data_IF_753452914050
#
_entry.id   IF_753452914050
#
_cell.length_a   1.000
_cell.length_b   1.000
_cell.length_c   1.000
_cell.angle_alpha   90.00
_cell.angle_beta   90.00
_cell.angle_gamma   90.00
#
_symmetry.space_group_name_H-M   'P 1'
#
loop_
_entity.id
_entity.type
_entity.pdbx_description
1 polymer ?
#
# COMPACT_ATOMS: atom_id res chain seq x y z
N UNK A 1 -62.63 -43.04 -72.38
CA UNK A 1 -61.89 -41.74 -72.92
C UNK A 1 -61.45 -40.78 -71.16
N UNK A 2 -60.70 -41.38 -71.02
CA UNK A 2 -59.77 -40.76 -70.02
C UNK A 2 -58.60 -40.06 -70.25
N UNK A 3 -58.81 -38.53 -69.75
CA UNK A 3 -57.31 -37.54 -70.32
C UNK A 3 -56.46 -37.26 -69.24
N UNK A 4 -55.20 -37.44 -69.43
CA UNK A 4 -54.03 -37.23 -68.58
C UNK A 4 -53.83 -36.07 -67.39
N UNK A 5 -53.69 -36.18 -66.43
CA UNK A 5 -53.53 -34.97 -65.37
C UNK A 5 -51.97 -34.65 -65.49
N UNK A 6 -51.76 -33.35 -66.32
CA UNK A 6 -50.71 -32.48 -66.15
C UNK A 6 -49.65 -32.41 -65.05
N UNK A 7 -48.69 -33.26 -63.83
CA UNK A 7 -48.05 -32.85 -62.89
C UNK A 7 -47.25 -31.60 -63.46
N UNK A 8 -47.50 -30.43 -62.53
CA UNK A 8 -46.64 -29.29 -62.51
C UNK A 8 -45.16 -29.44 -61.77
N UNK A 9 -43.93 -29.92 -62.62
CA UNK A 9 -42.82 -30.24 -61.71
C UNK A 9 -42.21 -28.63 -61.61
N UNK A 10 -42.34 -27.91 -60.10
CA UNK A 10 -41.53 -26.72 -59.45
C UNK A 10 -40.37 -26.70 -60.48
N UNK A 11 -40.06 -25.85 -60.30
CA UNK A 11 -38.62 -25.08 -60.69
C UNK A 11 -37.21 -25.45 -59.67
N UNK A 12 -36.24 -26.12 -59.85
CA UNK A 12 -35.26 -26.12 -58.79
C UNK A 12 -34.58 -24.90 -58.51
N UNK A 13 -35.23 -23.54 -59.20
CA UNK A 13 -34.76 -22.46 -58.60
C UNK A 13 -35.17 -21.93 -57.88
N UNK A 14 -36.47 -21.63 -57.30
CA UNK A 14 -37.34 -21.47 -56.55
C UNK A 14 -37.11 -22.20 -55.40
N UNK A 15 -36.71 -23.57 -54.87
CA UNK A 15 -36.12 -24.30 -53.88
C UNK A 15 -34.67 -23.70 -53.62
N UNK A 16 -33.90 -23.47 -54.22
CA UNK A 16 -32.36 -22.59 -54.13
C UNK A 16 -32.58 -21.42 -53.51
N UNK A 17 -33.81 -20.57 -53.64
CA UNK A 17 -33.97 -19.24 -53.41
C UNK A 17 -34.62 -18.95 -51.91
N UNK A 18 -34.98 -19.71 -51.70
CA UNK A 18 -35.78 -20.08 -50.07
C UNK A 18 -35.11 -20.64 -49.56
N UNK A 19 -34.00 -21.35 -49.61
CA UNK A 19 -33.23 -22.16 -48.42
C UNK A 19 -31.80 -20.64 -48.33
N UNK A 20 -31.31 -20.45 -49.25
CA UNK A 20 -30.40 -19.39 -48.88
C UNK A 20 -30.82 -17.92 -48.30
N UNK A 21 -32.26 -17.71 -48.40
CA UNK A 21 -32.91 -16.57 -47.51
C UNK A 21 -33.12 -17.22 -45.97
N UNK A 22 -33.46 -18.56 -46.18
CA UNK A 22 -33.43 -18.94 -44.42
C UNK A 22 -31.92 -18.74 -43.60
N UNK A 23 -31.00 -19.35 -44.75
CA UNK A 23 -29.55 -19.35 -44.10
C UNK A 23 -28.89 -18.14 -43.83
N UNK A 24 -29.73 -17.24 -44.09
CA UNK A 24 -29.07 -15.60 -44.21
C UNK A 24 -29.54 -14.92 -42.97
N UNK A 25 -31.10 -15.18 -42.63
CA UNK A 25 -31.82 -15.07 -41.34
C UNK A 25 -31.06 -15.56 -40.37
N UNK A 26 -30.63 -17.14 -40.57
CA UNK A 26 -30.01 -17.59 -39.44
C UNK A 26 -28.76 -17.19 -38.84
N UNK A 27 -27.72 -16.66 -40.17
CA UNK A 27 -27.06 -16.44 -39.49
C UNK A 27 -26.77 -14.78 -39.07
N UNK A 28 -27.32 -14.03 -39.53
CA UNK A 28 -28.39 -12.59 -38.86
C UNK A 28 -28.33 -12.40 -37.43
N UNK A 29 -29.64 -13.76 -37.32
CA UNK A 29 -29.70 -13.95 -36.02
C UNK A 29 -28.58 -14.29 -34.78
N UNK A 30 -27.62 -15.07 -35.34
CA UNK A 30 -26.61 -15.15 -34.65
C UNK A 30 -25.43 -14.31 -34.49
N UNK A 31 -25.39 -13.88 -35.87
CA UNK A 31 -24.28 -12.49 -35.43
C UNK A 31 -25.06 -11.48 -34.26
N UNK A 32 -26.04 -10.98 -34.21
CA UNK A 32 -26.41 -10.17 -33.21
C UNK A 32 -26.53 -10.55 -31.79
N UNK A 33 -26.92 -11.60 -31.39
CA UNK A 33 -26.64 -12.45 -30.69
C UNK A 33 -25.55 -12.34 -29.70
N UNK A 34 -24.02 -12.73 -31.11
CA UNK A 34 -23.01 -12.32 -30.23
C UNK A 34 -22.28 -10.89 -29.76
N UNK A 35 -22.96 -10.23 -30.75
CA UNK A 35 -22.14 -8.60 -30.39
C UNK A 35 -23.29 -8.35 -29.53
N UNK A 36 -24.38 -8.66 -28.74
CA UNK A 36 -24.92 -8.61 -27.60
C UNK A 36 -23.92 -8.77 -26.47
N UNK A 37 -23.93 -9.88 -26.74
CA UNK A 37 -23.31 -10.64 -25.75
C UNK A 37 -21.57 -10.32 -25.47
N UNK A 38 -21.30 -9.86 -26.93
CA UNK A 38 -19.54 -9.12 -27.20
C UNK A 38 -19.67 -7.73 -25.66
N UNK A 39 -21.19 -6.92 -26.34
CA UNK A 39 -20.94 -5.56 -25.65
C UNK A 39 -22.07 -5.59 -24.02
N UNK A 40 -22.20 -6.67 -23.51
CA UNK A 40 -22.14 -6.96 -22.19
C UNK A 40 -21.26 -7.54 -21.26
N UNK A 41 -19.92 -7.64 -21.88
CA UNK A 41 -18.76 -8.14 -21.12
C UNK A 41 -17.73 -7.15 -21.62
N UNK A 42 -18.14 -6.47 -21.83
CA UNK A 42 -16.91 -4.78 -21.93
C UNK A 42 -17.63 -3.90 -21.33
N UNK A 43 -18.79 -4.11 -20.54
CA UNK A 43 -19.40 -3.28 -19.55
C UNK A 43 -18.75 -3.49 -18.22
N UNK A 44 -18.52 -5.19 -18.05
CA UNK A 44 -17.17 -5.05 -16.92
C UNK A 44 -16.23 -3.47 -17.04
N UNK A 45 -16.80 -3.10 -16.56
CA UNK A 45 -15.32 -2.09 -16.13
C UNK A 45 -14.80 -2.51 -15.11
N UNK A 46 -13.48 -2.42 -15.20
CA UNK A 46 -12.62 -3.08 -14.03
C UNK A 46 -13.49 -1.86 -12.76
N UNK A 47 -14.13 -2.99 -11.88
CA UNK A 47 -14.48 -2.50 -10.71
C UNK A 47 -13.01 -1.78 -10.03
N UNK A 48 -13.12 -0.37 -10.19
CA UNK A 48 -12.03 0.28 -9.09
C UNK A 48 -13.08 0.08 -7.63
N UNK A 49 -11.84 -0.32 -7.24
CA UNK A 49 -12.40 -0.43 -5.51
C UNK A 49 -13.06 1.29 -5.71
N UNK A 50 -14.09 1.27 -5.30
CA UNK A 50 -14.39 2.38 -4.30
C UNK A 50 -13.77 2.58 -3.17
N UNK A 51 -13.71 4.01 -3.26
CA UNK A 51 -12.69 3.80 -1.89
C UNK A 51 -13.89 4.17 -0.97
N UNK A 52 -14.49 2.83 -0.36
CA UNK A 52 -15.53 2.71 0.44
C UNK A 52 -15.80 3.82 1.24
N UNK A 53 -17.20 3.89 1.79
CA UNK A 53 -17.26 5.03 2.17
C UNK A 53 -17.26 4.51 4.12
N UNK A 54 -16.27 3.28 3.99
CA UNK A 54 -16.36 2.55 5.64
C UNK A 54 -15.48 3.48 6.42
N UNK A 55 -15.53 3.95 7.49
CA UNK A 55 -14.60 4.78 8.64
C UNK A 55 -13.81 3.46 9.14
N UNK A 56 -12.65 3.28 9.10
CA UNK A 56 -11.86 2.09 10.17
C UNK A 56 -11.56 3.04 11.45
N UNK A 57 -12.54 2.05 11.76
CA UNK A 57 -12.24 2.16 13.70
C UNK A 57 -11.94 1.22 14.37
N UNK A 58 -10.53 1.38 14.88
CA UNK A 58 -10.09 0.04 15.60
C UNK A 58 -10.22 -0.54 17.53
N UNK A 59 -10.53 -1.44 17.39
CA UNK A 59 -11.24 -1.82 18.87
C UNK A 59 -12.64 -1.36 18.97
N UNK A 60 -13.31 -0.85 17.84
CA UNK A 60 -14.52 0.15 18.40
C UNK A 60 -14.55 1.61 18.91
N UNK A 61 -13.02 1.71 18.87
CA UNK A 61 -12.39 3.25 19.95
C UNK A 61 -11.92 3.82 19.21
N UNK A 62 -10.35 3.57 18.35
CA UNK A 62 -9.87 4.16 17.88
C UNK A 62 -10.22 4.72 15.79
N UNK A 63 -10.77 5.74 16.17
CA UNK A 63 -11.25 6.29 14.77
C UNK A 63 -9.91 6.82 14.03
N UNK A 64 -9.71 6.37 12.81
CA UNK A 64 -8.61 6.44 11.89
C UNK A 64 -8.69 7.43 10.57
N UNK A 65 -8.18 8.70 10.25
CA UNK A 65 -8.41 9.18 9.22
C UNK A 65 -7.84 8.76 7.97
N UNK A 66 -9.00 8.28 7.43
CA UNK A 66 -8.32 7.25 5.82
C UNK A 66 -8.32 8.33 4.85
N UNK A 67 -8.35 9.19 4.76
CA UNK A 67 -8.77 10.46 3.68
C UNK A 67 -8.41 11.43 4.33
N UNK A 68 -8.24 12.74 3.92
CA UNK A 68 -7.61 13.91 3.85
C UNK A 68 -7.24 14.44 2.84
N UNK A 69 -7.10 16.05 2.64
CA UNK A 69 -7.09 17.08 1.83
C UNK A 69 -5.47 16.79 1.62
N UNK A 70 -4.93 16.60 0.34
CA UNK A 70 -3.65 16.47 0.13
C UNK A 70 -2.31 17.69 0.17
N UNK A 71 -1.62 17.20 0.77
CA UNK A 71 -0.26 18.80 1.48
C UNK A 71 -0.18 19.45 0.37
N UNK A 72 0.18 20.64 0.56
CA UNK A 72 0.66 21.51 -0.47
C UNK A 72 1.57 21.13 -1.81
N UNK A 73 2.28 20.14 -1.42
CA UNK A 73 3.56 19.90 -1.71
C UNK A 73 3.67 18.82 -2.73
N UNK A 74 1.99 18.12 -2.17
CA UNK A 74 1.81 17.25 -3.20
C UNK A 74 0.53 17.50 -4.57
N UNK A 75 1.11 17.97 -5.54
CA UNK A 75 0.34 18.47 -6.65
C UNK A 75 -0.76 17.70 -7.73
N UNK A 76 -0.24 16.35 -7.31
CA UNK A 76 -1.08 15.45 -8.33
C UNK A 76 -2.36 15.18 -7.67
N UNK A 77 -2.76 15.21 -6.64
CA UNK A 77 -4.20 14.69 -5.70
C UNK A 77 -4.55 16.05 -5.02
N UNK A 78 -6.01 16.11 -5.08
CA UNK A 78 -6.74 16.88 -4.02
C UNK A 78 -6.74 16.29 -2.78
N UNK A 79 -7.00 14.87 -3.17
CA UNK A 79 -7.24 14.32 -1.73
C UNK A 79 -6.42 12.75 -1.43
N UNK A 80 -5.68 12.78 -0.54
CA UNK A 80 -5.27 11.59 0.02
C UNK A 80 -5.78 10.31 0.80
N UNK A 81 -5.20 9.37 0.00
CA UNK A 81 -5.94 7.85 1.05
C UNK A 81 -5.07 6.89 1.47
N UNK A 82 -5.52 6.53 2.40
CA UNK A 82 -4.78 5.89 3.13
C UNK A 82 -4.74 4.35 2.41
N UNK A 83 -3.38 3.60 2.31
CA UNK A 83 -3.90 1.99 1.64
C UNK A 83 -4.56 1.04 2.29
N UNK A 84 -5.16 1.14 3.14
CA UNK A 84 -5.90 0.82 3.49
C UNK A 84 -7.70 1.09 2.77
N UNK A 85 -7.83 1.61 2.33
CA UNK A 85 -8.84 1.86 1.24
C UNK A 85 -9.00 1.61 -0.03
N UNK A 86 -7.81 0.70 -0.78
CA UNK A 86 -7.25 0.27 -1.69
C UNK A 86 -7.67 -1.55 -1.14
N UNK A 87 -8.29 -1.88 0.05
CA UNK A 87 -8.03 -3.24 0.21
C UNK A 87 -9.76 -4.33 -0.01
N UNK A 88 -9.55 -5.52 0.10
CA UNK A 88 -10.73 -5.79 -0.02
C UNK A 88 -11.14 -6.07 1.32
N UNK A 89 -12.44 -6.04 1.49
CA UNK A 89 -12.97 -6.18 3.08
C UNK A 89 -12.59 -7.67 3.89
N UNK A 90 -12.02 -8.29 3.31
CA UNK A 90 -11.14 -9.54 3.60
C UNK A 90 -10.24 -9.07 4.63
N UNK A 91 -9.64 -8.48 3.88
CA UNK A 91 -7.85 -7.84 4.32
C UNK A 91 -8.34 -6.86 4.84
N UNK A 92 -9.60 -5.85 4.88
CA UNK A 92 -9.71 -4.49 5.72
C UNK A 92 -10.19 -5.44 7.30
N UNK A 93 -11.07 -6.17 7.22
CA UNK A 93 -11.50 -6.32 8.67
C UNK A 93 -9.86 -7.02 9.63
N UNK A 94 -9.09 -7.16 8.87
CA UNK A 94 -8.24 -7.52 9.96
C UNK A 94 -7.46 -6.30 10.45
N UNK A 95 -7.57 -5.28 10.44
CA UNK A 95 -7.43 -4.00 10.87
C UNK A 95 -8.42 -3.34 11.87
N UNK A 96 -9.69 -3.69 12.59
CA UNK A 96 -10.34 -3.57 12.63
C UNK A 96 -10.36 -4.23 14.27
N UNK A 97 -9.85 -5.21 14.60
CA UNK A 97 -9.68 -5.60 15.84
C UNK A 97 -8.17 -5.97 15.89
N UNK A 98 -7.39 -5.42 17.49
CA UNK A 98 -6.68 -6.28 17.53
C UNK A 98 -6.50 -7.54 17.80
N UNK A 99 -7.21 -8.40 18.02
CA UNK A 99 -7.26 -9.76 18.08
C UNK A 99 -6.84 -10.49 16.68
N UNK A 100 -7.42 -9.80 15.72
CA UNK A 100 -7.62 -10.64 14.75
C UNK A 100 -6.49 -9.89 13.44
N UNK A 101 -5.64 -8.78 14.06
CA UNK A 101 -4.53 -8.27 13.23
C UNK A 101 -3.34 -9.42 13.53
N UNK A 102 -2.62 -10.00 12.67
CA UNK A 102 -1.19 -10.95 12.84
C UNK A 102 -0.14 -9.36 13.58
N UNK A 103 0.19 -8.67 12.82
CA UNK A 103 0.70 -7.48 13.61
C UNK A 103 0.91 -7.70 14.44
N UNK A 104 -0.22 -7.63 15.50
CA UNK A 104 -0.03 -7.54 16.92
C UNK A 104 0.64 -8.21 17.82
N UNK A 105 1.02 -9.83 17.56
CA UNK A 105 1.96 -10.52 17.48
C UNK A 105 3.64 -9.96 17.60
N UNK A 106 3.60 -8.75 16.88
CA UNK A 106 5.04 -8.02 17.00
C UNK A 106 4.65 -7.01 17.75
N UNK A 107 3.71 -6.65 18.23
CA UNK A 107 4.03 -5.52 19.31
C UNK A 107 4.01 -6.70 21.18
N UNK A 108 3.02 -7.27 21.07
CA UNK A 108 3.24 -8.42 21.97
C UNK A 108 4.72 -8.35 22.44
N UNK A 109 5.69 -9.02 21.74
CA UNK A 109 6.66 -9.56 21.24
C UNK A 109 7.90 -7.95 21.68
N UNK A 110 7.27 -6.91 21.45
CA UNK A 110 8.54 -5.72 21.74
C UNK A 110 7.73 -4.99 22.95
N UNK A 111 6.89 -5.71 23.73
CA UNK A 111 6.63 -4.89 25.07
C UNK A 111 7.29 -6.18 26.13
N UNK A 112 7.85 -6.90 25.37
CA UNK A 112 8.80 -7.42 26.35
C UNK A 112 10.19 -7.23 26.36
N UNK A 113 10.76 -6.85 24.85
CA UNK A 113 11.65 -6.35 24.97
C UNK A 113 11.81 -4.77 25.46
N UNK A 114 10.79 -4.24 25.51
CA UNK A 114 10.74 -2.70 25.91
C UNK A 114 11.06 -2.93 28.00
N UNK A 115 10.60 -3.73 28.14
CA UNK A 115 10.79 -3.49 29.77
C UNK A 115 12.04 -4.94 29.69
N UNK A 116 12.89 -5.20 28.99
CA UNK A 116 14.00 -5.88 29.05
C UNK A 116 14.89 -5.10 29.26
N UNK A 117 16.23 -5.11 30.40
CA UNK A 117 17.63 -4.56 30.35
C UNK A 117 18.77 -5.03 29.81
N UNK A 118 19.05 -4.53 28.53
CA UNK A 118 20.05 -4.96 27.61
C UNK A 118 21.59 -3.76 27.63
N UNK A 119 22.75 -4.45 26.66
CA UNK A 119 23.97 -3.92 26.38
C UNK A 119 24.37 -3.77 28.00
N UNK A 120 25.84 -2.91 27.67
CA UNK A 120 26.58 -2.66 28.76
C UNK A 120 26.07 -1.65 30.32
N UNK A 121 25.16 -1.09 29.86
CA UNK A 121 24.59 0.03 30.95
C UNK A 121 23.64 -0.81 31.63
N UNK A 122 23.26 -1.92 31.33
CA UNK A 122 22.00 -2.89 31.29
C UNK A 122 20.86 -2.07 31.75
N UNK A 123 20.07 -1.11 30.92
CA UNK A 123 19.03 -0.03 30.79
C UNK A 123 18.41 -1.31 29.83
N UNK A 124 16.80 -0.65 29.84
CA UNK A 124 15.67 -1.03 29.00
C UNK A 124 15.09 0.44 28.75
N UNK A 125 14.37 0.12 27.37
CA UNK A 125 13.25 1.74 27.12
C UNK A 125 12.72 2.19 27.74
N UNK A 126 12.03 1.15 29.03
CA UNK A 126 11.31 1.48 29.77
C UNK A 126 11.93 2.40 31.61
N UNK A 127 13.40 2.27 31.56
CA UNK A 127 14.14 3.06 32.58
C UNK A 127 14.25 4.50 32.15
N UNK A 128 13.97 4.70 30.84
CA UNK A 128 14.13 5.84 30.23
C UNK A 128 12.79 6.80 29.97
N UNK A 129 12.04 5.77 28.98
CA UNK A 129 10.75 6.16 28.59
C UNK A 129 9.52 6.07 29.36
N UNK A 130 9.84 5.36 30.61
CA UNK A 130 8.58 4.79 31.36
C UNK A 130 7.41 3.75 30.21
N UNK A 131 6.42 4.11 30.82
CA UNK A 131 5.58 2.83 29.61
C UNK A 131 5.54 3.09 28.63
N UNK A 132 5.29 2.12 27.38
CA UNK A 132 5.35 3.13 25.87
C UNK A 132 4.24 3.81 25.53
N UNK A 133 3.22 3.93 26.40
CA UNK A 133 1.97 4.94 25.80
C UNK A 133 2.74 6.24 25.93
N UNK A 134 3.89 6.84 26.85
CA UNK A 134 4.57 7.91 26.89
C UNK A 134 5.21 8.26 25.83
N UNK A 135 4.81 7.35 24.44
CA UNK A 135 6.22 7.43 23.40
C UNK A 135 4.77 7.80 22.16
N UNK A 136 3.43 8.17 22.02
CA UNK A 136 2.60 8.33 21.88
C UNK A 136 2.96 9.27 20.58
N UNK A 137 2.72 9.26 19.47
CA UNK A 137 2.72 10.54 18.71
C UNK A 137 4.39 10.39 18.11
N UNK A 138 5.32 9.28 18.96
CA UNK A 138 6.68 9.19 18.08
C UNK A 138 6.84 8.91 16.37
N UNK A 139 5.73 7.91 16.11
CA UNK A 139 5.52 7.57 14.43
C UNK A 139 4.86 8.64 13.57
N UNK A 140 4.12 9.53 14.48
CA UNK A 140 3.36 10.36 13.53
C UNK A 140 4.74 11.18 13.06
N UNK A 141 5.88 11.41 13.34
CA UNK A 141 6.96 12.92 13.13
C UNK A 141 7.81 12.10 12.52
N UNK A 142 8.19 10.98 12.15
CA UNK A 142 9.25 10.52 12.15
C UNK A 142 8.92 10.14 10.19
N UNK A 143 9.92 9.92 9.46
CA UNK A 143 11.27 10.81 9.76
C UNK A 143 11.41 12.04 10.01
N UNK A 144 12.69 12.64 10.54
CA UNK A 144 12.80 14.03 11.12
C UNK A 144 13.93 14.47 10.90
N UNK A 145 14.50 15.98 10.96
CA UNK A 145 15.82 16.11 11.62
C UNK A 145 16.10 16.13 12.82
N UNK A 146 17.28 15.36 13.32
CA UNK A 146 18.05 15.55 14.46
C UNK A 146 19.16 16.46 14.66
N UNK A 147 19.32 17.27 15.84
CA UNK A 147 20.12 18.22 15.25
C UNK A 147 21.30 17.78 15.92
N UNK A 148 21.55 16.92 17.00
CA UNK A 148 22.67 16.44 17.42
C UNK A 148 23.61 15.81 16.49
N UNK A 149 22.88 15.02 15.64
CA UNK A 149 23.39 14.16 14.38
C UNK A 149 23.85 15.12 13.41
N UNK A 150 22.73 16.37 13.07
CA UNK A 150 23.40 16.77 11.85
C UNK A 150 22.07 16.22 10.71
N UNK A 151 21.52 15.74 10.59
CA UNK A 151 21.53 14.73 9.56
C UNK A 151 19.73 14.25 9.60
N UNK A 152 18.67 14.00 8.75
CA UNK A 152 17.40 13.72 8.93
C UNK A 152 17.69 11.82 9.50
N UNK A 153 16.60 11.29 10.39
CA UNK A 153 16.70 10.20 11.03
C UNK A 153 15.61 9.55 10.71
N UNK A 154 14.89 8.51 10.66
CA UNK A 154 14.22 7.14 10.71
C UNK A 154 13.87 7.06 11.58
N UNK A 155 12.59 6.70 12.75
CA UNK A 155 12.53 5.73 13.85
C UNK A 155 13.44 4.77 13.89
N UNK A 156 14.07 3.73 12.76
CA UNK A 156 14.62 3.16 13.32
C UNK A 156 15.94 3.30 14.01
N UNK A 157 16.20 4.20 12.76
CA UNK A 157 17.65 4.64 13.03
C UNK A 157 17.88 5.44 14.49
N UNK A 158 16.63 6.23 14.85
CA UNK A 158 16.47 6.70 16.28
C UNK A 158 16.52 5.89 18.15
N UNK A 159 15.66 4.50 17.25
CA UNK A 159 15.71 3.75 18.22
C UNK A 159 17.25 2.80 18.34
N UNK A 160 18.20 2.79 16.91
CA UNK A 160 19.68 2.24 17.72
C UNK A 160 20.16 3.38 18.11
N UNK A 161 20.15 4.23 18.12
CA UNK A 161 21.08 5.43 18.62
C UNK A 161 20.82 5.30 19.73
N UNK A 162 19.62 5.05 20.74
CA UNK A 162 19.14 5.06 21.96
C UNK A 162 20.08 3.38 22.48
N UNK A 163 20.03 2.42 21.65
CA UNK A 163 20.40 1.22 21.70
C UNK A 163 22.12 1.74 22.43
N UNK A 164 22.46 1.73 21.11
CA UNK A 164 23.82 2.08 21.16
C UNK A 164 24.78 3.04 22.24
N UNK A 165 23.81 4.65 22.01
CA UNK A 165 24.57 5.48 22.99
C UNK A 165 23.99 5.66 24.39
N UNK A 166 22.83 4.84 24.81
CA UNK A 166 22.17 5.47 26.13
C UNK A 166 21.88 3.61 26.81
N UNK A 167 21.94 2.30 26.11
CA UNK A 167 21.80 1.24 26.33
C UNK A 167 23.11 0.71 26.79
N UNK A 168 24.57 1.03 25.44
CA UNK A 168 25.10 0.34 25.47
C UNK A 168 25.02 -0.95 24.64
N UNK A 169 24.42 -1.42 23.82
CA UNK A 169 24.00 -2.57 23.39
C UNK A 169 23.70 -2.15 22.04
N UNK A 170 24.26 -4.00 21.43
CA UNK A 170 24.36 -3.78 19.61
C UNK A 170 23.18 -2.81 18.52
N UNK A 171 23.39 -2.73 17.95
CA UNK A 171 22.20 -1.75 16.81
C UNK A 171 21.57 -3.31 16.13
N UNK A 172 20.37 -3.15 15.98
CA UNK A 172 20.03 -3.78 15.31
C UNK A 172 19.95 -3.84 13.72
N UNK A 173 19.83 -4.95 12.91
CA UNK A 173 19.84 -4.23 11.70
C UNK A 173 18.09 -3.80 11.07
N UNK A 174 18.25 -3.10 10.00
CA UNK A 174 17.26 -1.70 9.81
C UNK A 174 15.93 -2.72 9.92
N UNK A 175 16.28 -4.23 9.31
CA UNK A 175 14.37 -4.94 9.01
C UNK A 175 14.70 -6.19 10.06
N UNK A 176 15.34 -5.98 10.40
CA UNK A 176 15.24 -7.04 11.76
C UNK A 176 14.16 -7.29 12.30
N UNK A 177 13.64 -8.55 12.74
CA UNK A 177 12.18 -8.07 13.62
C UNK A 177 12.06 -8.03 14.86
N UNK A 178 13.32 -7.98 15.66
CA UNK A 178 13.15 -6.84 17.09
C UNK A 178 13.02 -5.30 16.44
N UNK A 179 13.34 -4.70 15.12
CA UNK A 179 13.07 -3.51 14.92
C UNK A 179 11.88 -3.58 14.45
N UNK A 180 11.42 -4.22 13.50
CA UNK A 180 10.27 -4.02 12.83
C UNK A 180 9.29 -3.98 14.10
N UNK A 181 9.15 -5.17 14.88
CA UNK A 181 8.59 -5.57 16.10
C UNK A 181 8.09 -3.97 16.90
N UNK A 182 9.67 -3.34 17.43
CA UNK A 182 9.44 -2.41 17.99
C UNK A 182 8.78 -0.74 17.44
N UNK A 183 9.08 -0.67 16.34
CA UNK A 183 8.63 0.32 15.26
C UNK A 183 7.21 0.08 15.13
N UNK A 184 6.33 -1.16 15.31
CA UNK A 184 5.12 -1.20 15.35
C UNK A 184 4.03 -1.20 16.63
N UNK A 185 5.17 -1.35 17.66
CA UNK A 185 4.95 -1.03 19.06
C UNK A 185 4.59 0.57 19.07
N UNK A 186 5.60 1.50 18.78
CA UNK A 186 5.73 2.80 18.86
C UNK A 186 4.44 3.49 17.69
N UNK A 187 4.15 2.81 17.20
CA UNK A 187 3.17 2.86 15.75
C UNK A 187 1.77 2.24 16.34
N UNK A 188 1.62 1.84 17.22
CA UNK A 188 0.21 1.15 17.66
C UNK A 188 -0.25 1.86 18.82
N UNK A 189 0.97 2.64 19.57
CA UNK A 189 0.62 3.44 20.79
C UNK A 189 0.54 4.83 19.80
N UNK A 190 0.63 4.84 18.83
CA UNK A 190 1.01 6.28 18.19
C UNK A 190 -0.50 6.18 17.08
N UNK A 191 -1.33 4.93 17.10
CA UNK A 191 -2.43 5.29 16.40
C UNK A 191 -3.89 6.28 16.52
N UNK A 192 -4.59 7.05 15.17
CA UNK A 192 -5.14 7.62 15.41
C UNK A 192 -4.84 9.24 15.32
N UNK A 193 -3.60 9.31 15.51
CA UNK A 193 -2.52 10.84 15.84
C UNK A 193 -2.40 11.38 14.22
N UNK A 194 -2.26 12.33 14.07
CA UNK A 194 -2.12 12.71 12.62
C UNK A 194 -0.62 12.67 12.19
N UNK A 195 -0.20 11.68 10.63
CA UNK A 195 1.37 12.65 10.30
C UNK A 195 1.72 13.75 10.47
N UNK A 196 2.41 13.90 10.45
CA UNK A 196 2.70 15.32 10.61
C UNK A 196 4.90 15.57 10.26
N UNK A 197 5.31 15.10 9.68
CA UNK A 197 6.46 15.00 8.92
C UNK A 197 6.99 16.63 8.25
N UNK A 198 7.73 16.71 9.33
CA UNK A 198 8.44 18.28 8.80
C UNK A 198 9.62 18.03 7.58
N UNK A 199 9.55 18.92 6.60
CA UNK A 199 10.23 18.85 4.99
C UNK A 199 11.07 19.76 4.77
N UNK A 200 10.92 21.06 5.90
CA UNK A 200 11.30 22.61 6.06
C UNK A 200 12.70 22.36 6.64
N UNK A 201 13.08 23.60 6.52
CA UNK A 201 14.66 24.42 7.38
C UNK A 201 15.42 23.09 6.85
N UNK A 202 16.23 22.49 8.01
CA UNK A 202 17.34 21.57 7.54
C UNK A 202 17.23 20.76 6.82
N UNK A 203 15.57 19.78 7.10
CA UNK A 203 15.51 18.56 6.02
C UNK A 203 14.60 18.35 4.92
N UNK A 204 14.89 20.08 4.50
CA UNK A 204 14.65 20.35 2.72
C UNK A 204 15.60 19.40 2.11
N UNK A 205 17.03 19.87 2.24
CA UNK A 205 17.81 19.02 1.02
C UNK A 205 17.70 17.46 0.99
N UNK A 206 17.44 16.95 2.12
CA UNK A 206 16.56 15.65 1.77
C UNK A 206 15.82 15.31 1.43
N UNK A 207 14.72 16.21 1.80
CA UNK A 207 13.61 15.87 1.13
C UNK A 207 13.62 16.14 -0.65
N UNK A 208 13.95 16.94 -0.79
CA UNK A 208 13.98 17.17 -2.24
C UNK A 208 15.02 16.39 -3.03
N UNK A 209 16.38 15.32 -2.50
CA UNK A 209 16.72 14.35 -2.76
C UNK A 209 15.50 13.47 -2.41
N UNK A 210 14.65 12.93 -1.47
CA UNK A 210 13.52 11.81 -1.71
C UNK A 210 13.14 12.17 -2.95
N UNK A 211 12.46 13.08 -3.21
CA UNK A 211 11.56 13.49 -4.11
C UNK A 211 12.17 13.59 -5.73
N UNK A 212 13.30 13.78 -5.75
CA UNK A 212 14.40 13.24 -7.09
C UNK A 212 14.59 11.84 -7.17
N UNK A 213 14.41 10.74 -6.03
CA UNK A 213 14.51 9.48 -6.17
C UNK A 213 13.04 8.61 -6.27
N UNK A 214 11.70 9.60 -6.20
CA UNK A 214 10.76 8.88 -5.92
C UNK A 214 9.98 9.20 -7.57
N UNK A 215 10.41 10.07 -8.39
CA UNK A 215 10.75 10.35 -9.72
C UNK A 215 11.10 9.87 -10.74
N UNK A 216 12.48 9.32 -9.94
CA UNK A 216 13.31 8.44 -10.74
C UNK A 216 12.86 7.32 -11.64
N UNK A 217 13.06 7.34 -12.98
CA UNK A 217 12.55 5.61 -13.54
C UNK A 217 14.04 4.91 -13.16
N UNK A 218 13.35 3.20 -12.60
CA UNK A 218 14.57 2.80 -12.45
C UNK A 218 14.09 1.32 -13.37
N UNK A 219 15.31 0.76 -13.46
CA UNK A 219 15.58 -0.56 -13.88
C UNK A 219 14.62 -0.86 -15.37
N UNK A 220 15.01 -2.16 -16.09
CA UNK A 220 14.79 -2.70 -17.31
C UNK A 220 13.23 -2.42 -17.56
N UNK A 221 12.49 -1.92 -16.86
CA UNK A 221 10.82 -2.12 -16.49
C UNK A 221 11.03 0.02 -16.83
N UNK A 222 11.81 0.65 -16.35
CA UNK A 222 12.03 1.96 -16.70
C UNK A 222 10.53 2.77 -15.92
N UNK A 223 10.16 2.35 -14.70
CA UNK A 223 9.27 2.42 -13.47
C UNK A 223 9.84 3.51 -12.45
N UNK A 224 8.82 4.68 -12.67
CA UNK A 224 8.90 5.16 -11.47
C UNK A 224 8.36 5.03 -9.45
N UNK A 225 8.22 5.41 -8.89
CA UNK A 225 7.38 5.29 -7.62
C UNK A 225 6.26 6.16 -8.09
N UNK A 226 6.07 7.23 -8.72
CA UNK A 226 4.79 8.12 -9.27
C UNK A 226 4.22 6.96 -10.52
N UNK A 227 4.95 6.25 -11.42
CA UNK A 227 4.02 5.34 -12.38
C UNK A 227 3.03 4.79 -11.72
N UNK A 228 3.36 4.25 -10.31
CA UNK A 228 2.13 3.16 -10.08
C UNK A 228 1.09 3.96 -9.10
N UNK A 229 2.12 4.73 -8.22
CA UNK A 229 0.80 5.38 -6.93
C UNK A 229 0.86 6.77 -7.35
N UNK A 230 0.91 7.15 -8.49
CA UNK A 230 0.13 8.58 -8.74
C UNK A 230 -0.75 8.61 -10.14
N UNK A 231 -0.11 7.85 -11.21
CA UNK A 231 -0.98 7.66 -12.69
C UNK A 231 -1.37 6.38 -12.60
N UNK A 232 -1.11 5.14 -11.85
CA UNK A 232 -1.97 3.52 -11.58
C UNK A 232 -2.74 3.53 -10.24
N UNK A 233 -2.74 4.54 -9.45
CA UNK A 233 -3.15 3.99 -7.95
C UNK A 233 -4.92 3.90 -8.17
N UNK A 234 -5.26 3.00 -7.55
CA UNK A 234 -7.08 2.47 -7.83
C UNK A 234 -6.99 1.51 -8.88
N UNK A 235 -6.01 0.85 -9.77
CA UNK A 235 -6.02 0.06 -10.56
C UNK A 235 -5.34 -1.61 -9.94
N UNK A 236 -5.69 -2.66 -10.52
CA UNK A 236 -5.10 -3.81 -10.21
C UNK A 236 -3.72 -4.28 -10.61
N UNK A 237 -2.31 -4.16 -10.12
CA UNK A 237 -1.27 -5.18 -9.77
C UNK A 237 -1.62 -6.62 -9.76
N UNK A 238 -1.80 -7.76 -10.68
CA UNK A 238 -1.96 -8.89 -9.99
C UNK A 238 -3.17 -9.25 -9.41
N UNK A 239 -3.29 -9.43 -7.81
CA UNK A 239 -4.12 -9.66 -7.06
C UNK A 239 -4.48 -8.65 -6.15
N UNK A 240 -3.83 -7.59 -6.41
CA UNK A 240 -4.02 -6.27 -5.45
C UNK A 240 -4.08 -4.99 -5.98
N UNK A 241 -4.46 -4.34 -5.71
CA UNK A 241 -4.77 -2.93 -5.78
C UNK A 241 -3.45 -1.68 -5.63
N UNK A 242 -2.73 -1.15 -6.80
CA UNK A 242 -2.37 -0.08 -6.16
C UNK A 242 -2.83 1.47 -5.12
N UNK A 243 -2.43 1.59 -4.12
CA UNK A 243 -2.87 2.75 -3.70
C UNK A 243 -1.76 4.04 -4.00
N UNK A 244 -2.07 5.11 -3.34
CA UNK A 244 -1.36 5.83 -3.47
C UNK A 244 0.20 6.31 -3.05
N UNK A 245 0.51 5.22 -2.20
CA UNK A 245 1.58 4.73 -1.55
C UNK A 245 1.67 5.20 -0.32
N UNK A 246 1.00 5.58 0.88
CA UNK A 246 0.83 6.39 1.90
C UNK A 246 1.65 5.62 3.08
N UNK A 247 2.49 6.29 3.59
CA UNK A 247 3.30 5.55 4.86
C UNK A 247 2.71 5.16 6.10
N UNK A 248 1.63 5.78 6.31
CA UNK A 248 1.10 5.78 7.39
C UNK A 248 0.44 4.39 8.63
N UNK A 249 0.41 3.35 7.37
CA UNK A 249 -0.06 1.97 7.99
C UNK A 249 1.43 1.08 8.35
N UNK A 250 2.61 1.78 7.99
CA UNK A 250 3.97 0.86 8.08
C UNK A 250 4.40 0.91 10.13
N UNK A 251 4.32 -0.11 10.21
CA UNK A 251 4.85 -1.51 9.46
C UNK A 251 3.63 -2.14 9.60
N UNK A 252 3.73 -2.87 8.49
CA UNK A 252 2.79 -3.65 7.65
C UNK A 252 3.08 -5.24 7.80
N UNK A 253 2.09 -5.86 8.11
CA UNK A 253 1.47 -7.16 8.16
C UNK A 253 1.74 -7.86 6.70
N UNK A 254 2.19 -8.37 6.21
CA UNK A 254 2.17 -8.72 4.77
C UNK A 254 1.44 -10.40 4.67
N UNK A 255 0.11 -10.60 4.45
CA UNK A 255 -0.30 -11.84 4.26
C UNK A 255 0.56 -12.87 3.23
N UNK A 256 1.41 -11.90 2.61
CA UNK A 256 2.15 -12.96 1.27
C UNK A 256 3.53 -13.60 2.24
N UNK A 257 4.24 -12.72 3.01
CA UNK A 257 5.36 -13.36 3.52
C UNK A 257 5.07 -13.31 5.19
N UNK A 258 4.18 -13.78 5.68
CA UNK A 258 3.22 -13.68 7.12
C UNK A 258 4.48 -12.95 7.67
N UNK A 259 4.82 -11.69 7.74
CA UNK A 259 5.32 -11.16 8.48
C UNK A 259 4.96 -9.57 8.73
N UNK A 260 6.12 -9.03 9.51
CA UNK A 260 5.67 -7.36 9.75
C UNK A 260 7.09 -6.90 8.48
N UNK A 261 6.88 -5.80 7.96
CA UNK A 261 7.59 -5.47 6.92
C UNK A 261 8.08 -3.66 7.12
N UNK A 262 9.32 -3.39 6.88
CA UNK A 262 9.09 -1.99 7.03
C UNK A 262 9.02 -1.09 5.79
N UNK A 263 9.16 0.00 6.03
CA UNK A 263 8.95 1.17 4.58
C UNK A 263 10.18 0.72 3.84
N UNK A 264 11.33 0.29 4.37
CA UNK A 264 12.50 0.12 2.81
C UNK A 264 12.30 -1.02 2.47
N UNK A 265 11.98 -2.06 3.61
CA UNK A 265 11.89 -3.37 2.58
C UNK A 265 10.69 -3.25 1.51
N UNK A 266 9.63 -2.17 1.96
CA UNK A 266 8.97 -2.03 0.71
C UNK A 266 9.29 -1.73 -0.11
N UNK A 267 10.41 -0.69 0.09
CA UNK A 267 10.85 -0.20 -0.96
C UNK A 267 11.81 -0.92 -2.02
N UNK A 268 12.46 -1.41 -1.10
CA UNK A 268 13.40 -2.57 -1.66
C UNK A 268 12.25 -3.44 -2.87
N UNK A 269 11.53 -3.90 -2.33
CA UNK A 269 10.36 -5.10 -3.04
C UNK A 269 10.07 -4.24 -4.14
N UNK A 270 9.95 -3.08 -4.65
CA UNK A 270 9.19 -1.95 -5.44
C UNK A 270 10.14 -1.98 -6.69
N UNK A 271 11.20 -1.50 -6.00
CA UNK A 271 12.64 -1.25 -6.97
C UNK A 271 13.18 -2.56 -7.68
N UNK A 272 13.42 -3.70 -6.88
CA UNK A 272 13.44 -4.87 -7.80
C UNK A 272 12.25 -5.31 -8.47
N UNK A 273 11.07 -5.17 -8.51
CA UNK A 273 9.76 -5.45 -8.97
C UNK A 273 10.48 -4.59 -10.94
N UNK A 274 10.73 -3.37 -10.43
CA UNK A 274 11.04 -2.53 -11.89
C UNK A 274 12.20 -3.45 -12.59
N UNK A 275 13.13 -4.50 -12.17
CA UNK A 275 14.36 -5.26 -12.80
C UNK A 275 15.82 -4.77 -12.49
N UNK A 276 15.63 -3.64 -11.07
CA UNK A 276 16.63 -3.02 -10.76
C UNK A 276 17.47 -3.06 -9.56
N UNK A 277 18.53 -2.78 -9.27
CA UNK A 277 19.76 -3.11 -8.42
C UNK A 277 18.97 -2.04 -7.49
N UNK A 278 18.41 -2.14 -6.08
CA UNK A 278 17.89 -1.89 -5.10
C UNK A 278 18.83 -1.18 -3.85
N UNK A 279 18.53 -0.36 -3.24
CA UNK A 279 18.89 0.58 -2.01
C UNK A 279 19.32 -0.28 -1.43
N UNK A 280 20.20 -0.28 -0.43
CA UNK A 280 20.22 -0.75 1.34
C UNK A 280 19.49 -0.58 2.47
N UNK A 281 18.62 -1.16 2.92
CA UNK A 281 17.57 -0.44 4.33
C UNK A 281 18.76 0.40 5.15
N UNK A 282 18.15 1.38 5.58
CA UNK A 282 19.15 2.58 6.54
C UNK A 282 19.89 3.18 5.30
N UNK A 283 20.25 3.19 4.21
CA UNK A 283 21.16 3.95 3.47
C UNK A 283 20.52 4.89 3.33
N UNK A 284 20.94 6.20 3.02
CA UNK A 284 20.91 7.79 2.92
C UNK A 284 19.87 8.20 1.62
N UNK A 285 19.91 7.44 0.81
CA UNK A 285 18.85 7.11 -0.54
C UNK A 285 17.04 7.05 0.39
N UNK A 286 17.36 5.81 0.57
CA UNK A 286 15.88 5.20 1.32
C UNK A 286 15.41 6.40 2.57
N UNK A 287 16.74 6.93 3.52
CA UNK A 287 16.04 7.80 4.59
C UNK A 287 15.75 8.51 3.74
N UNK A 288 15.97 9.45 2.78
CA UNK A 288 15.44 11.22 2.06
C UNK A 288 14.11 9.94 1.21
N UNK A 289 13.70 9.20 0.39
CA UNK A 289 12.76 8.52 -0.03
C UNK A 289 11.75 8.49 1.05
N UNK A 290 11.73 7.53 2.36
CA UNK A 290 11.24 7.74 3.17
C UNK A 290 10.65 9.17 3.83
N UNK A 291 11.52 9.98 3.99
CA UNK A 291 11.30 11.18 4.44
C UNK A 291 9.89 12.03 3.20
N UNK A 292 10.25 11.74 2.00
CA UNK A 292 9.72 11.93 0.93
C UNK A 292 7.88 11.77 0.92
N UNK A 293 8.23 10.21 0.78
CA UNK A 293 6.69 9.54 0.83
C UNK A 293 6.13 9.47 2.26
N UNK A 294 6.92 9.25 3.67
CA UNK A 294 6.15 9.72 4.61
C UNK A 294 5.12 11.06 4.68
N UNK A 295 5.92 12.46 4.27
CA UNK A 295 5.72 13.96 4.38
C UNK A 295 3.92 14.13 2.85
N UNK A 296 4.37 13.36 2.17
CA UNK A 296 2.79 13.04 1.31
C UNK A 296 1.42 12.36 2.12
N UNK A 297 1.65 11.60 2.89
CA UNK A 297 0.97 11.41 4.18
C UNK A 297 0.66 12.13 5.00
N UNK A 298 1.01 13.14 5.02
CA UNK A 298 0.51 14.11 6.31
C UNK A 298 -0.94 14.56 6.25
N UNK A 299 -1.12 14.55 7.30
CA UNK A 299 -3.33 14.34 7.89
C UNK A 299 -3.52 13.02 7.73
N UNK A 300 -3.34 12.05 7.12
CA UNK A 300 -3.67 10.68 7.37
C UNK A 300 -3.41 10.54 9.13
N UNK A 301 -3.88 9.81 9.61
CA UNK A 301 -3.95 9.28 10.94
C UNK A 301 -2.57 8.22 11.17
N UNK A 302 -2.26 8.01 11.84
CA UNK A 302 -1.08 6.91 11.96
C UNK A 302 -2.12 5.21 12.21
N UNK A 303 -2.04 4.23 11.19
CA UNK A 303 -2.81 3.64 11.40
C UNK A 303 -2.11 1.96 11.69
N UNK A 304 -0.88 1.65 11.58
CA UNK A 304 0.03 0.69 11.95
C UNK A 304 0.61 0.31 13.18
N UNK A 305 0.19 -1.01 13.70
CA UNK A 305 0.53 -1.72 12.42
C UNK A 305 -0.78 -2.49 11.18
N UNK A 306 -0.40 -2.38 10.14
CA UNK A 306 -1.53 -2.38 9.21
C UNK A 306 -1.18 -3.74 8.67
N UNK A 307 -2.36 -4.23 8.09
CA UNK A 307 -2.50 -5.90 7.47
C UNK A 307 -2.22 -5.18 5.46
N UNK A 308 -1.70 -6.15 4.84
CA UNK A 308 -1.70 -5.93 3.49
C UNK A 308 -1.41 -7.22 2.58
N UNK A 309 -1.65 -7.38 1.33
CA UNK A 309 -1.58 -8.64 0.54
C UNK A 309 0.20 -8.72 0.37
#
# INVERSE_FOLDING_TARGET
MAQPILSQKTSPSAERRASREESVIKLASKSASYIALAAATVLAGAAMADPDEDQLVINGEIEIVTETKAPAHVENFDTIYSGWRFRSDETQAFEIDDFDNPGMLGVEAALDVWATAEGSEGKSCADCHGEPDEMAGARAVYPKWNEEAGEVRTLEMQVNDCRETRMGAEAWKYNARGMTDMVALLSSVSRGMPMNVAIDGPAQSTWEKGKEIYYTRYGQLELSCANCHEDNYGNMIRADHLSQGQTNGFPTYRLKNTKLNSVHDRFKGCIRDTRAHTYAPGSPEFVALELYVASRGNGLSVEGPSVRN
#
